data_IF_147339951906
#
_entry.id   IF_147339951906
#
_cell.length_a   1.000
_cell.length_b   1.000
_cell.length_c   1.000
_cell.angle_alpha   90.00
_cell.angle_beta   90.00
_cell.angle_gamma   90.00
#
_symmetry.space_group_name_H-M   'P 1'
#
loop_
_entity.id
_entity.type
_entity.pdbx_description
1 polymer ?
#
# COMPACT_ATOMS: atom_id res chain seq x y z
N UNK A 1 -11.76 15.15 -29.67
CA UNK A 1 -11.16 15.52 -31.20
C UNK A 1 -10.71 13.68 -31.32
N UNK A 2 -10.98 12.90 -31.11
CA UNK A 2 -10.77 11.50 -31.23
C UNK A 2 -9.67 10.82 -31.86
N UNK A 3 -8.06 11.83 -30.87
CA UNK A 3 -7.03 11.36 -30.88
C UNK A 3 -6.37 9.90 -30.22
N UNK A 4 -7.34 10.06 -29.08
CA UNK A 4 -6.73 8.63 -27.84
C UNK A 4 -7.86 8.03 -27.30
N UNK A 5 -7.97 6.58 -27.16
CA UNK A 5 -9.22 6.17 -26.44
C UNK A 5 -9.02 5.58 -24.99
N UNK A 6 -7.54 6.15 -24.53
CA UNK A 6 -6.84 6.37 -23.28
C UNK A 6 -6.14 6.88 -22.61
N UNK A 7 -5.80 7.43 -21.45
CA UNK A 7 -5.06 8.61 -20.86
C UNK A 7 -4.53 7.99 -19.63
N UNK A 8 -3.08 7.90 -19.61
CA UNK A 8 -2.17 7.43 -17.85
C UNK A 8 -2.54 8.89 -17.43
N UNK A 9 -2.88 8.84 -16.30
CA UNK A 9 -2.80 10.41 -14.94
C UNK A 9 -1.46 9.99 -14.25
N UNK A 10 -0.58 10.88 -14.42
CA UNK A 10 0.53 10.91 -13.78
C UNK A 10 0.84 12.38 -13.18
N UNK A 11 -0.20 12.94 -12.46
CA UNK A 11 0.23 14.09 -12.24
C UNK A 11 0.31 14.25 -10.46
N UNK A 12 0.42 15.59 -9.79
CA UNK A 12 0.43 14.97 -8.60
C UNK A 12 -1.07 14.69 -7.77
N UNK A 13 -0.71 14.01 -6.51
CA UNK A 13 -1.68 12.94 -5.79
C UNK A 13 -2.87 13.91 -5.86
N UNK A 14 -3.10 15.08 -5.51
CA UNK A 14 -4.73 15.79 -5.29
C UNK A 14 -4.78 15.39 -6.38
N UNK A 15 -4.65 15.83 -7.41
CA UNK A 15 -5.44 16.03 -9.28
C UNK A 15 -5.35 14.31 -9.78
N UNK A 16 -5.15 13.48 -9.37
CA UNK A 16 -5.51 12.03 -9.55
C UNK A 16 -7.11 11.49 -10.16
N UNK A 17 -7.77 11.87 -9.06
CA UNK A 17 -9.48 11.61 -9.31
C UNK A 17 -10.42 12.52 -9.85
N UNK A 18 -9.38 13.60 -10.04
CA UNK A 18 -10.06 14.78 -10.69
C UNK A 18 -9.77 14.73 -12.73
N UNK A 19 -8.91 14.48 -12.82
CA UNK A 19 -8.72 13.64 -14.02
C UNK A 19 -8.79 12.58 -14.50
N UNK A 20 -9.16 11.46 -13.20
CA UNK A 20 -9.79 10.20 -14.16
C UNK A 20 -10.99 10.12 -14.07
N UNK A 21 -11.82 10.96 -13.48
CA UNK A 21 -13.34 11.56 -13.35
C UNK A 21 -13.57 11.94 -15.07
N UNK A 22 -13.01 12.81 -15.08
CA UNK A 22 -12.69 14.04 -16.47
C UNK A 22 -12.49 12.77 -17.52
N UNK A 23 -11.64 12.00 -17.25
CA UNK A 23 -11.71 10.82 -18.39
C UNK A 23 -12.83 9.88 -18.95
N UNK A 24 -13.03 9.74 -17.89
CA UNK A 24 -14.48 8.10 -17.55
C UNK A 24 -15.52 8.91 -18.28
N UNK A 25 -15.76 10.54 -18.33
CA UNK A 25 -16.83 10.84 -18.27
C UNK A 25 -16.62 11.76 -19.21
N UNK A 26 -15.57 11.67 -20.29
CA UNK A 26 -15.28 11.90 -21.64
C UNK A 26 -15.06 10.69 -22.75
N UNK A 27 -15.79 10.06 -22.34
CA UNK A 27 -15.76 8.43 -23.03
C UNK A 27 -13.98 7.67 -23.27
N UNK A 28 -13.23 7.92 -22.24
CA UNK A 28 -11.84 7.42 -22.38
C UNK A 28 -11.49 6.41 -21.65
N UNK A 29 -10.94 5.59 -21.50
CA UNK A 29 -10.27 4.72 -20.69
C UNK A 29 -9.01 5.18 -19.56
N UNK A 30 -8.98 4.90 -18.70
CA UNK A 30 -8.20 5.27 -17.46
C UNK A 30 -7.09 4.27 -16.84
N UNK A 31 -5.48 5.20 -16.88
CA UNK A 31 -5.50 4.22 -15.53
C UNK A 31 -4.54 5.68 -15.04
N UNK A 32 -4.48 5.10 -13.72
CA UNK A 32 -3.93 6.60 -12.97
C UNK A 32 -2.78 5.67 -11.65
N UNK A 33 -1.23 6.61 -12.07
CA UNK A 33 -0.85 6.20 -10.65
C UNK A 33 -0.68 6.23 -9.54
N UNK A 34 -0.47 5.17 -8.66
CA UNK A 34 -0.40 5.52 -7.21
C UNK A 34 0.04 7.15 -6.10
N UNK A 35 -0.15 6.84 -5.65
CA UNK A 35 -1.79 6.80 -4.68
C UNK A 35 -3.05 7.21 -5.80
N UNK A 36 -4.10 6.99 -5.52
CA UNK A 36 -5.34 7.03 -6.24
C UNK A 36 -5.51 8.52 -5.80
N UNK A 37 -5.36 9.00 -4.74
CA UNK A 37 -5.73 10.02 -4.08
C UNK A 37 -5.02 10.60 -3.35
N UNK A 38 -5.06 11.80 -2.33
CA UNK A 38 -4.78 11.67 -0.89
C UNK A 38 -6.02 11.39 0.35
N UNK A 39 -7.28 11.67 -0.10
CA UNK A 39 -8.30 10.83 0.87
C UNK A 39 -9.51 10.54 0.30
N UNK A 40 -9.58 9.37 0.89
CA UNK A 40 -10.43 8.30 0.74
C UNK A 40 -11.98 9.20 0.50
N UNK A 41 -12.68 10.59 0.55
CA UNK A 41 -13.74 10.51 0.41
C UNK A 41 -13.07 10.87 -1.37
N UNK A 42 -12.37 11.87 -1.77
CA UNK A 42 -12.29 12.13 -3.52
C UNK A 42 -11.75 11.08 -4.72
N UNK A 43 -11.75 9.64 -3.87
CA UNK A 43 -11.42 8.18 -3.85
C UNK A 43 -12.44 7.63 -4.25
N UNK A 44 -13.65 7.77 -3.16
CA UNK A 44 -15.04 7.63 -3.74
C UNK A 44 -15.35 7.83 -4.51
N UNK A 45 -15.75 9.29 -5.22
CA UNK A 45 -16.34 10.42 -5.58
C UNK A 45 -15.66 9.37 -7.47
N UNK A 46 -14.45 9.37 -7.23
CA UNK A 46 -13.74 8.62 -8.23
C UNK A 46 -14.51 7.23 -8.70
N UNK A 47 -14.40 6.69 -8.35
CA UNK A 47 -14.97 4.92 -8.01
C UNK A 47 -16.73 4.81 -8.18
N UNK A 48 -17.40 5.60 -7.85
CA UNK A 48 -18.45 5.93 -8.56
C UNK A 48 -18.49 6.94 -10.11
N UNK A 49 -17.68 7.51 -10.57
CA UNK A 49 -17.58 7.50 -11.48
C UNK A 49 -17.33 6.41 -12.72
N UNK A 50 -16.46 5.54 -12.17
CA UNK A 50 -15.92 4.60 -12.76
C UNK A 50 -17.13 3.33 -12.77
N UNK A 51 -17.71 3.26 -11.89
CA UNK A 51 -18.79 2.57 -11.46
C UNK A 51 -20.08 2.73 -12.96
N UNK A 52 -20.21 4.78 -13.15
CA UNK A 52 -21.04 5.06 -14.08
C UNK A 52 -20.49 4.70 -15.51
N UNK A 53 -19.17 4.31 -15.77
CA UNK A 53 -18.40 4.30 -17.05
C UNK A 53 -18.90 3.02 -17.15
N UNK A 54 -19.01 2.89 -18.88
CA UNK A 54 -18.69 2.08 -19.47
C UNK A 54 -16.75 1.42 -20.01
N UNK A 55 -16.20 2.61 -19.08
CA UNK A 55 -14.76 2.98 -19.67
C UNK A 55 -14.46 2.02 -18.81
N UNK A 56 -13.18 1.22 -18.82
CA UNK A 56 -11.92 -0.07 -18.33
C UNK A 56 -11.39 1.33 -17.20
N UNK A 57 -11.45 1.53 -15.70
CA UNK A 57 -10.42 2.25 -14.95
C UNK A 57 -9.20 1.03 -14.18
N UNK A 58 -8.35 1.47 -14.10
CA UNK A 58 -7.62 0.80 -13.61
C UNK A 58 -5.92 1.34 -12.86
N UNK A 59 -5.70 1.17 -12.06
CA UNK A 59 -4.30 1.66 -10.84
C UNK A 59 -2.84 0.88 -11.20
N UNK A 60 -1.87 1.67 -11.20
CA UNK A 60 -0.24 1.39 -10.88
C UNK A 60 -0.10 0.48 -10.04
N UNK A 61 -0.55 -0.55 -9.49
CA UNK A 61 0.07 -1.46 -8.28
C UNK A 61 0.61 -2.17 -8.99
N UNK A 62 1.88 -1.88 -9.41
CA UNK A 62 2.91 -2.75 -10.08
C UNK A 62 3.41 -3.59 -9.44
N UNK A 63 3.90 -3.61 -7.77
CA UNK A 63 4.15 -4.51 -7.02
C UNK A 63 3.23 -5.72 -6.90
N UNK A 64 2.43 -6.22 -7.46
CA UNK A 64 1.59 -7.08 -7.78
C UNK A 64 1.74 -7.55 -9.05
N UNK A 65 2.63 -7.60 -9.70
CA UNK A 65 3.07 -8.05 -10.77
C UNK A 65 4.47 -8.71 -10.54
N UNK A 66 5.17 -8.43 -9.01
CA UNK A 66 6.53 -9.47 -8.41
C UNK A 66 5.96 -10.49 -8.30
N UNK A 67 6.71 -11.87 -8.79
CA UNK A 67 6.64 -12.84 -8.59
C UNK A 67 6.23 -13.53 -7.07
N UNK A 68 7.35 -13.11 -6.43
CA UNK A 68 7.11 -13.52 -5.11
C UNK A 68 6.28 -12.76 -4.20
N UNK A 69 5.33 -11.37 -4.39
CA UNK A 69 4.29 -10.89 -3.95
C UNK A 69 2.98 -12.29 -5.07
N UNK A 70 3.09 -11.97 -5.95
CA UNK A 70 2.15 -12.90 -6.62
C UNK A 70 2.31 -14.37 -5.98
N UNK A 71 3.04 -15.32 -5.90
CA UNK A 71 3.39 -16.31 -5.18
C UNK A 71 2.87 -16.75 -4.15
N UNK A 72 2.92 -15.62 -2.47
CA UNK A 72 2.83 -15.70 -1.86
C UNK A 72 1.26 -14.93 -1.85
N UNK A 73 0.13 -13.91 -2.59
CA UNK A 73 -1.18 -14.30 -2.63
C UNK A 73 -1.50 -15.71 -3.16
N UNK A 74 -0.89 -16.17 -4.11
CA UNK A 74 -1.43 -17.44 -4.77
C UNK A 74 -1.68 -18.66 -3.45
N UNK A 75 -0.40 -18.40 -2.43
CA UNK A 75 -0.20 -19.47 -1.79
C UNK A 75 -2.04 -19.33 -0.31
N UNK A 76 -1.71 -18.00 -0.20
CA UNK A 76 -2.71 -17.62 0.90
C UNK A 76 -4.10 -17.61 0.19
N UNK A 77 -4.48 -17.78 -0.94
CA UNK A 77 -5.52 -17.88 -1.73
C UNK A 77 -6.03 -19.37 -1.75
N UNK A 78 -4.73 -20.29 -1.91
CA UNK A 78 -5.29 -21.93 -2.00
C UNK A 78 -5.61 -22.21 -0.46
N UNK A 79 -6.14 -21.62 0.50
CA UNK A 79 -6.48 -21.86 1.33
C UNK A 79 -5.59 -22.83 2.47
N UNK A 80 -4.17 -23.36 2.32
CA UNK A 80 -3.91 -24.45 2.83
C UNK A 80 -2.63 -23.98 4.03
N UNK A 81 -2.72 -22.76 3.99
CA UNK A 81 -2.41 -22.17 5.33
C UNK A 81 -3.31 -22.04 6.63
N UNK A 82 -4.25 -22.49 6.22
CA UNK A 82 -5.25 -21.89 7.54
C UNK A 82 -5.07 -20.60 7.63
N UNK A 83 -5.73 -20.14 8.61
CA UNK A 83 -6.10 -18.56 9.11
C UNK A 83 -4.96 -17.73 9.22
N UNK A 84 -5.31 -17.06 9.18
CA UNK A 84 -3.97 -15.95 9.67
C UNK A 84 -4.34 -15.49 11.16
N UNK A 85 -3.06 -15.05 11.70
CA UNK A 85 -2.44 -14.92 13.26
C UNK A 85 -1.78 -13.92 13.23
N UNK A 86 -0.86 -13.84 12.26
CA UNK A 86 0.11 -12.30 12.54
C UNK A 86 0.55 -11.73 11.79
N UNK A 87 0.33 -10.30 11.79
CA UNK A 87 1.25 -9.88 10.01
C UNK A 87 2.68 -8.78 11.22
N UNK A 88 3.70 -9.13 10.52
CA UNK A 88 4.64 -8.00 11.20
C UNK A 88 5.35 -8.07 9.42
N UNK A 89 5.20 -6.64 9.20
CA UNK A 89 5.71 -5.59 8.27
C UNK A 89 6.90 -4.71 8.98
N UNK A 90 8.16 -5.16 8.57
CA UNK A 90 9.52 -3.75 8.50
C UNK A 90 9.84 -3.29 7.17
N UNK A 91 9.46 -2.46 6.92
CA UNK A 91 9.84 -1.56 5.65
C UNK A 91 10.58 -0.33 5.75
N UNK A 92 12.03 0.02 5.83
CA UNK A 92 13.09 0.83 6.40
C UNK A 92 13.80 1.15 5.24
N UNK A 93 13.98 0.46 4.16
CA UNK A 93 15.02 0.50 3.03
C UNK A 93 14.19 1.50 2.10
N UNK A 94 13.63 2.55 2.25
CA UNK A 94 12.93 3.84 1.40
C UNK A 94 13.84 4.89 1.83
N UNK A 95 15.46 4.75 2.16
CA UNK A 95 16.22 6.05 2.72
C UNK A 95 15.81 6.96 1.44
N UNK A 96 15.72 8.25 1.93
CA UNK A 96 15.60 9.25 1.15
C UNK A 96 16.60 10.63 1.72
N UNK A 97 17.59 11.17 1.16
CA UNK A 97 17.88 12.62 1.73
C UNK A 97 17.42 13.84 2.16
N UNK A 98 17.82 14.70 2.77
CA UNK A 98 16.91 16.05 2.15
C UNK A 98 17.08 16.74 0.79
N UNK A 99 17.97 16.40 -0.29
CA UNK A 99 17.76 17.04 -1.18
C UNK A 99 16.58 16.61 -1.87
N UNK A 100 16.31 15.16 -1.92
CA UNK A 100 14.85 14.33 -2.23
C UNK A 100 13.63 15.02 -2.10
N UNK A 101 13.63 16.08 -0.89
CA UNK A 101 11.90 16.34 -0.60
C UNK A 101 12.51 18.08 -0.67
N UNK A 102 13.45 18.46 -1.33
CA UNK A 102 13.95 19.96 -1.71
C UNK A 102 13.47 19.89 -2.92
N UNK A 103 13.52 19.21 -4.09
CA UNK A 103 13.44 18.93 -4.96
C UNK A 103 12.15 19.63 -6.00
N UNK A 104 11.10 19.59 -5.30
CA UNK A 104 9.93 20.48 -5.80
C UNK A 104 9.19 21.03 -4.79
N UNK A 105 8.52 22.34 -5.07
CA UNK A 105 7.81 22.89 -3.68
C UNK A 105 6.29 22.10 -3.42
N UNK A 106 5.73 21.75 -4.35
CA UNK A 106 4.76 20.64 -3.74
C UNK A 106 4.72 19.53 -2.71
N UNK A 107 6.31 19.25 -3.21
CA UNK A 107 7.07 17.70 -2.05
C UNK A 107 6.74 17.66 -0.88
N UNK A 108 6.69 16.88 0.10
CA UNK A 108 6.68 16.81 1.73
C UNK A 108 5.96 17.92 2.05
N UNK A 109 4.87 18.36 1.76
CA UNK A 109 3.58 19.50 2.14
C UNK A 109 2.34 18.33 1.93
N UNK A 110 1.51 18.84 3.16
CA UNK A 110 0.23 18.72 3.34
C UNK A 110 -0.73 19.23 2.03
N UNK A 111 -0.19 20.72 1.28
CA UNK A 111 -1.29 21.21 0.58
C UNK A 111 -0.62 21.06 -0.81
N UNK A 112 0.38 20.52 -1.12
CA UNK A 112 0.85 19.94 -2.58
C UNK A 112 0.86 18.47 -2.29
N UNK A 113 1.65 17.65 -1.44
CA UNK A 113 1.90 15.99 -1.52
C UNK A 113 0.76 15.35 -0.92
N UNK A 114 0.27 16.07 0.39
CA UNK A 114 -0.70 15.27 1.01
C UNK A 114 -0.36 14.13 2.09
N UNK A 115 0.91 14.12 2.35
CA UNK A 115 1.28 13.15 3.14
C UNK A 115 2.52 12.25 2.88
N UNK A 116 3.34 11.89 3.34
CA UNK A 116 4.97 11.40 3.50
C UNK A 116 4.83 10.12 3.27
N UNK A 117 5.54 9.34 3.77
CA UNK A 117 6.01 8.13 3.70
C UNK A 117 4.70 7.01 3.34
N UNK A 118 3.71 7.20 3.56
CA UNK A 118 2.92 6.63 3.58
C UNK A 118 1.88 6.87 2.26
N UNK A 119 2.12 7.62 1.83
CA UNK A 119 1.51 8.29 1.00
C UNK A 119 2.60 8.42 -0.83
N UNK A 120 3.69 8.36 -0.43
CA UNK A 120 4.23 8.48 -1.39
C UNK A 120 5.28 6.92 -1.53
N UNK A 121 5.96 6.31 -0.67
CA UNK A 121 6.97 5.69 -0.60
C UNK A 121 6.05 4.35 -0.04
N UNK A 122 5.62 3.87 0.69
CA UNK A 122 4.27 2.89 0.61
C UNK A 122 2.98 2.35 0.10
N UNK A 123 2.87 3.39 -1.06
CA UNK A 123 0.99 2.62 -1.42
C UNK A 123 1.42 1.48 -1.73
N UNK A 124 2.59 1.08 -2.40
CA UNK A 124 2.33 -0.17 -2.88
C UNK A 124 2.20 -1.18 -1.65
N UNK A 125 3.06 -0.71 -0.56
CA UNK A 125 2.96 -1.80 0.84
C UNK A 125 1.74 -1.86 1.37
N UNK A 126 0.83 -0.82 1.38
CA UNK A 126 -0.09 -0.76 2.01
C UNK A 126 -1.00 -1.51 1.30
N UNK A 127 -0.96 -1.32 -0.11
CA UNK A 127 -1.79 -2.36 -0.81
C UNK A 127 -1.22 -3.93 -0.83
N UNK A 128 -0.55 -4.13 -0.12
CA UNK A 128 -0.38 -5.40 -0.65
C UNK A 128 -0.49 -5.96 0.69
N UNK A 129 -0.21 -5.37 1.59
CA UNK A 129 -0.96 -5.53 3.02
C UNK A 129 -2.12 -5.83 2.63
N UNK A 130 -3.02 -4.99 2.15
CA UNK A 130 -4.57 -5.12 2.59
C UNK A 130 -4.87 -6.63 1.27
N UNK A 131 -4.37 -6.70 -0.02
CA UNK A 131 -4.16 -7.54 -0.84
C UNK A 131 -4.09 -9.42 -0.51
N UNK A 132 -3.14 -9.05 0.55
CA UNK A 132 -2.55 -10.70 1.20
C UNK A 132 -3.40 -10.49 2.66
N UNK A 133 -3.60 -9.84 3.13
CA UNK A 133 -4.33 -10.01 4.29
C UNK A 133 -5.31 -9.74 5.27
N UNK A 134 -5.84 -8.75 4.09
CA UNK A 134 -7.74 -8.46 4.33
C UNK A 134 -7.18 -6.99 4.63
N UNK A 135 -8.47 -6.51 4.87
CA UNK A 135 -8.68 -5.15 5.45
C UNK A 135 -9.06 -5.16 6.96
N UNK A 136 -7.79 -4.79 7.76
CA UNK A 136 -7.86 -4.60 9.23
C UNK A 136 -9.03 -3.70 10.00
N UNK A 137 -10.03 -4.02 10.93
CA UNK A 137 -10.90 -3.83 11.61
C UNK A 137 -10.70 -2.39 12.56
N UNK A 138 -9.63 -1.93 12.86
CA UNK A 138 -9.20 -1.14 13.95
C UNK A 138 -7.34 -0.71 13.31
N UNK A 139 -7.09 0.23 13.83
CA UNK A 139 -5.46 0.69 13.45
C UNK A 139 -5.63 1.51 14.70
N UNK A 140 -4.11 1.67 15.30
CA UNK A 140 -3.54 2.48 16.32
C UNK A 140 -2.33 2.45 15.35
N UNK A 141 -1.91 4.05 15.62
CA UNK A 141 -0.54 4.40 14.40
C UNK A 141 -0.17 5.92 15.00
N UNK A 142 1.47 5.77 14.98
CA UNK A 142 2.22 6.79 15.63
C UNK A 142 2.94 7.42 14.27
N UNK A 143 2.46 8.67 13.53
CA UNK A 143 3.00 9.23 12.35
C UNK A 143 3.66 10.22 12.80
N UNK A 144 5.25 10.09 13.15
CA UNK A 144 5.86 11.32 13.10
C UNK A 144 6.59 12.33 12.06
N UNK A 145 5.87 13.56 11.92
CA UNK A 145 6.26 14.56 11.34
C UNK A 145 7.53 15.15 11.33
N UNK A 146 8.17 14.87 9.89
CA UNK A 146 9.55 16.09 10.25
C UNK A 146 10.52 15.40 11.67
N UNK A 147 10.43 14.07 11.54
CA UNK A 147 11.20 13.22 12.64
C UNK A 147 12.72 13.45 12.54
N UNK A 148 13.01 13.41 11.19
CA UNK A 148 14.60 13.19 10.52
C UNK A 148 14.72 14.05 9.57
N UNK A 149 13.66 14.61 9.06
CA UNK A 149 13.72 15.08 7.68
C UNK A 149 13.16 16.70 7.85
N UNK A 150 13.93 17.91 7.56
CA UNK A 150 12.50 19.05 7.53
C UNK A 150 12.07 19.19 6.63
N UNK A 151 10.77 18.58 7.26
CA UNK A 151 9.52 18.33 6.14
C UNK A 151 8.27 18.57 7.28
N UNK A 152 7.16 18.37 6.70
CA UNK A 152 5.87 19.21 7.78
C UNK A 152 5.00 17.90 7.65
N UNK A 153 5.43 16.44 6.72
CA UNK A 153 4.87 15.39 6.45
C UNK A 153 5.88 14.29 7.37
N UNK A 154 4.82 12.90 7.71
CA UNK A 154 5.54 11.84 8.35
C UNK A 154 6.67 11.23 7.27
N UNK A 155 7.61 10.73 8.07
CA UNK A 155 8.85 10.32 8.04
C UNK A 155 9.32 9.05 8.32
N UNK A 156 8.19 8.96 9.30
CA UNK A 156 8.70 7.53 10.27
C UNK A 156 7.15 7.41 11.14
N UNK A 157 7.11 5.75 10.67
CA UNK A 157 5.78 5.39 11.17
C UNK A 157 5.58 3.84 11.88
N UNK A 158 5.07 3.88 13.04
CA UNK A 158 4.79 3.05 13.59
C UNK A 158 3.55 2.58 14.15
N UNK A 159 2.46 1.34 13.07
CA UNK A 159 1.46 0.66 13.34
C UNK A 159 0.81 -0.28 13.94
N UNK A 160 -0.14 -0.18 14.33
CA UNK A 160 -0.58 -1.42 15.11
C UNK A 160 -1.99 -1.80 14.49
N UNK A 161 -2.65 -3.10 14.13
CA UNK A 161 -3.34 -3.23 13.52
C UNK A 161 -4.56 -4.76 14.18
N UNK A 162 -5.81 -4.89 14.01
CA UNK A 162 -6.57 -6.34 14.16
C UNK A 162 -7.62 -5.81 12.92
N UNK A 163 -7.52 -7.54 13.29
CA UNK A 163 -8.02 -8.36 11.59
C UNK A 163 -9.42 -8.66 12.69
N UNK A 164 -10.51 -8.89 11.92
CA UNK A 164 -12.09 -9.37 12.09
C UNK A 164 -11.89 -10.98 12.87
N UNK A 165 -11.25 -11.51 12.37
CA UNK A 165 -10.83 -13.14 12.56
C UNK A 165 -9.91 -13.12 14.12
N UNK A 166 -9.52 -11.47 14.72
CA UNK A 166 -8.92 -11.37 15.86
C UNK A 166 -7.25 -11.63 15.52
N UNK A 167 -6.82 -11.58 14.38
CA UNK A 167 -5.37 -11.77 14.07
C UNK A 167 -4.63 -10.32 14.12
N UNK A 168 -3.41 -9.86 14.33
CA UNK A 168 -3.03 -8.77 14.49
C UNK A 168 -1.91 -8.98 13.71
N UNK A 169 -1.34 -7.08 13.79
CA UNK A 169 -0.76 -6.56 12.49
C UNK A 169 0.56 -5.38 13.43
N UNK A 170 1.66 -5.47 12.58
CA UNK A 170 2.16 -4.25 13.23
C UNK A 170 2.74 -3.84 11.72
N UNK A 171 2.95 -2.70 11.25
CA UNK A 171 3.81 -2.16 9.95
C UNK A 171 4.39 -0.82 10.45
N UNK A 172 6.12 -1.02 9.82
CA UNK A 172 7.02 -0.03 10.79
C UNK A 172 7.65 0.17 9.38
N UNK A 173 7.47 1.93 8.95
CA UNK A 173 7.96 2.07 7.64
C UNK A 173 9.18 3.50 8.38
N UNK A 174 9.74 4.18 7.17
CA UNK A 174 10.20 5.55 7.34
C UNK A 174 11.87 5.64 6.31
N UNK A 175 11.96 6.91 6.02
CA UNK A 175 12.54 7.00 4.51
C UNK A 175 14.17 7.46 5.73
N UNK A 176 14.80 7.29 6.87
CA UNK A 176 15.62 7.32 7.62
C UNK A 176 16.87 6.52 8.04
N UNK A 177 16.08 5.64 7.26
CA UNK A 177 17.37 4.05 8.40
C UNK A 177 18.14 3.78 6.65
N UNK A 178 19.56 4.06 7.19
CA UNK A 178 20.74 3.22 6.09
C UNK A 178 21.75 2.56 7.43
N UNK A 179 21.79 1.06 6.93
CA UNK A 179 20.72 0.35 5.99
C UNK A 179 19.64 0.18 6.60
N UNK A 180 18.34 0.12 5.60
CA UNK A 180 17.10 0.10 6.12
C UNK A 180 16.77 -1.67 6.59
N UNK A 181 15.61 -2.03 6.28
CA UNK A 181 15.01 -3.13 6.21
C UNK A 181 13.71 -3.44 5.44
N UNK A 182 13.90 -4.77 4.82
CA UNK A 182 12.51 -5.08 4.80
C UNK A 182 12.35 -6.42 4.60
N UNK A 183 11.25 -6.58 5.58
CA UNK A 183 10.91 -7.83 6.00
C UNK A 183 9.45 -8.31 6.49
N UNK A 184 8.71 -9.05 5.48
CA UNK A 184 7.31 -9.20 5.99
C UNK A 184 7.74 -10.82 6.44
N UNK A 185 6.69 -10.91 8.07
CA UNK A 185 6.21 -12.06 8.19
C UNK A 185 4.60 -12.62 8.23
N UNK A 186 4.34 -13.09 7.48
CA UNK A 186 3.04 -13.87 7.94
C UNK A 186 2.85 -15.01 8.78
N UNK A 187 2.17 -14.96 9.69
CA UNK A 187 2.18 -16.21 10.84
C UNK A 187 0.56 -16.65 10.35
N UNK A 188 0.73 -17.92 10.20
CA UNK A 188 -0.88 -18.90 10.02
C UNK A 188 -0.93 -19.83 10.67
N UNK A 189 -1.88 -20.65 10.42
CA UNK A 189 -2.35 -21.80 11.85
C UNK A 189 -1.09 -22.96 10.62
N UNK A 190 -1.14 -23.17 9.67
CA UNK A 190 0.09 -24.06 9.21
C UNK A 190 1.13 -24.05 9.31
N UNK A 191 1.76 -22.68 9.78
CA UNK A 191 3.05 -22.13 10.06
C UNK A 191 3.23 -20.70 9.37
N UNK A 192 4.56 -20.54 9.74
CA UNK A 192 4.73 -19.11 8.64
C UNK A 192 5.94 -18.31 7.93
N UNK A 193 5.42 -17.61 6.74
CA UNK A 193 5.89 -17.42 5.66
C UNK A 193 6.56 -16.36 6.20
N UNK A 194 7.84 -16.28 5.31
CA UNK A 194 9.03 -14.72 5.43
C UNK A 194 9.54 -14.48 4.09
N UNK A 195 9.48 -13.16 4.00
CA UNK A 195 9.14 -12.35 2.57
C UNK A 195 10.64 -11.59 3.17
N UNK A 196 11.90 -11.90 2.34
CA UNK A 196 13.03 -11.25 3.38
C UNK A 196 13.57 -11.20 1.57
N UNK A 197 14.86 -10.62 1.48
CA UNK A 197 15.47 -9.86 0.22
C UNK A 197 15.30 -10.73 -1.08
N UNK A 198 13.62 -10.41 -1.37
CA UNK A 198 13.08 -11.01 -2.49
C UNK A 198 12.78 -12.57 -2.98
N UNK A 199 13.27 -12.89 -1.51
CA UNK A 199 13.40 -14.36 -1.11
C UNK A 199 11.48 -14.75 -0.08
N UNK A 200 11.13 -15.58 -0.54
CA UNK A 200 10.11 -16.34 0.04
C UNK A 200 10.27 -17.83 0.74
N UNK A 201 10.24 -17.81 2.03
CA UNK A 201 10.19 -18.85 2.79
C UNK A 201 8.99 -19.55 3.54
N UNK A 202 8.86 -20.86 3.57
CA UNK A 202 7.60 -21.24 4.45
C UNK A 202 8.04 -22.34 5.46
N UNK A 203 7.82 -21.71 6.72
CA UNK A 203 8.51 -22.58 8.08
C UNK A 203 6.77 -23.09 8.15
N UNK A 204 7.32 -24.56 7.42
CA UNK A 204 5.59 -25.15 7.61
C UNK A 204 5.41 -26.38 8.44
N UNK A 205 4.83 -26.24 9.48
CA UNK A 205 4.28 -26.88 10.81
C UNK A 205 3.83 -28.35 10.15
N UNK A 206 4.07 -29.22 11.03
CA UNK A 206 3.53 -30.76 10.83
C UNK A 206 2.17 -30.73 10.88
N UNK A 207 1.36 -29.80 11.46
CA UNK A 207 -0.18 -30.14 11.82
C UNK A 207 -0.18 -28.87 12.38
N UNK A 208 -1.66 -28.19 12.22
CA UNK A 208 -2.45 -27.11 12.92
C UNK A 208 -1.80 -26.62 13.95
N UNK A 209 -1.55 -25.78 14.11
CA UNK A 209 -0.99 -25.00 16.04
C UNK A 209 -2.16 -24.82 16.50
N UNK A 210 -3.31 -24.67 16.08
CA UNK A 210 -4.81 -24.46 17.11
C UNK A 210 -4.93 -26.13 17.80
N UNK A 211 -5.30 -26.93 16.58
CA UNK A 211 -5.07 -28.53 17.30
C UNK A 211 -4.04 -28.87 17.84
N UNK A 212 -3.02 -28.49 17.73
CA UNK A 212 -1.88 -29.13 18.71
C UNK A 212 -2.06 -28.53 20.14
N UNK A 213 -1.94 -27.14 20.17
CA UNK A 213 -2.43 -26.43 21.08
C UNK A 213 -3.62 -27.29 22.23
N UNK A 214 -4.36 -27.70 21.37
CA UNK A 214 -5.84 -28.66 22.29
C UNK A 214 -5.55 -29.74 22.94
N UNK A 215 -4.73 -30.40 21.81
CA UNK A 215 -4.17 -31.87 22.09
C UNK A 215 -3.30 -32.45 22.76
N UNK A 216 -2.14 -31.85 22.81
CA UNK A 216 -0.97 -31.71 23.18
C UNK A 216 -1.13 -31.97 24.60
N UNK A 217 -0.44 -32.59 25.66
CA UNK A 217 -0.35 -32.77 26.91
C UNK A 217 0.93 -32.17 27.81
N UNK A 218 1.83 -32.39 26.80
CA UNK A 218 3.63 -31.73 27.29
C UNK A 218 3.50 -30.18 27.01
N UNK A 219 3.69 -29.68 28.40
CA UNK A 219 2.88 -28.13 28.52
C UNK A 219 4.51 -27.08 27.57
N UNK A 220 5.52 -27.68 27.27
CA UNK A 220 6.44 -27.18 26.49
C UNK A 220 6.81 -27.73 25.21
N UNK A 221 6.01 -28.56 25.21
CA UNK A 221 6.39 -29.23 23.54
C UNK A 221 5.86 -28.09 22.56
N UNK A 222 6.60 -28.01 21.27
CA UNK A 222 5.87 -27.24 20.01
C UNK A 222 5.98 -28.41 18.89
N UNK A 223 4.75 -27.89 18.37
CA UNK A 223 4.71 -29.05 16.77
C UNK A 223 5.87 -28.20 16.16
N UNK A 224 6.37 -29.61 15.16
CA UNK A 224 7.62 -29.64 14.84
C UNK A 224 6.97 -28.68 13.50
N UNK A 225 8.33 -28.21 13.08
CA UNK A 225 8.34 -27.74 11.75
C UNK A 225 9.78 -28.00 10.66
N UNK A 226 9.31 -27.84 9.29
CA UNK A 226 10.69 -27.62 8.12
C UNK A 226 10.24 -25.87 7.68
N UNK A 227 11.64 -25.83 7.72
CA UNK A 227 11.81 -24.72 6.30
C UNK A 227 11.76 -24.84 5.12
N UNK A 228 11.18 -24.20 4.16
CA UNK A 228 10.97 -25.09 2.57
C UNK A 228 11.05 -23.06 2.20
N UNK A 229 12.15 -23.09 1.06
CA UNK A 229 11.93 -21.98 -0.18
C UNK A 229 11.47 -22.53 -0.74
N UNK A 230 10.38 -21.28 -1.34
CA UNK A 230 9.51 -21.30 -2.27
C UNK A 230 9.49 -20.72 -3.53
N UNK A 231 9.93 -21.34 -4.56
CA UNK A 231 10.17 -21.41 -6.05
C UNK A 231 9.36 -20.13 -6.70
N UNK A 232 9.78 -19.29 -7.28
CA UNK A 232 8.83 -18.80 -8.17
C UNK A 232 9.03 -18.61 -9.40
N UNK A 233 8.37 -17.94 -10.41
CA UNK A 233 8.52 -17.97 -11.48
C UNK A 233 9.89 -16.73 -12.15
N UNK A 234 10.17 -16.03 -11.48
CA UNK A 234 11.21 -14.91 -11.58
C UNK A 234 10.47 -13.78 -11.89
N UNK A 235 9.41 -13.74 -12.78
CA UNK A 235 9.52 -12.66 -13.53
C UNK A 235 8.62 -11.31 -12.32
N UNK A 236 9.35 -10.26 -13.25
CA UNK A 236 8.91 -8.83 -12.36
C UNK A 236 8.79 -8.14 -13.63
N UNK A 237 7.53 -8.03 -13.71
CA UNK A 237 7.17 -6.54 -15.31
C UNK A 237 6.77 -5.46 -14.79
N UNK A 238 6.76 -5.33 -13.59
CA UNK A 238 6.90 -3.80 -12.74
C UNK A 238 5.34 -2.78 -13.35
N UNK A 239 5.42 -1.93 -13.69
CA UNK A 239 5.05 -0.79 -14.62
C UNK A 239 4.47 -1.65 -16.21
N UNK A 240 5.67 -2.70 -16.71
CA UNK A 240 4.89 -3.08 -18.15
C UNK A 240 4.07 -3.68 -17.50
N UNK A 241 4.10 -4.77 -17.16
CA UNK A 241 2.55 -5.59 -16.81
C UNK A 241 1.10 -5.15 -16.64
N UNK A 242 2.00 -4.16 -15.89
CA UNK A 242 0.08 -2.96 -15.71
C UNK A 242 -0.26 -2.48 -16.97
N UNK A 243 0.49 -2.45 -17.51
CA UNK A 243 0.17 -1.18 -18.87
C UNK A 243 0.16 -2.41 -20.20
N UNK A 244 0.17 -3.48 -20.40
CA UNK A 244 0.16 -4.64 -20.86
C UNK A 244 -0.95 -5.00 -20.54
N UNK A 245 -1.27 -5.24 -19.36
CA UNK A 245 -2.58 -5.90 -19.25
C UNK A 245 -4.04 -4.99 -19.25
N UNK A 246 -3.88 -3.48 -19.03
CA UNK A 246 -4.70 -2.67 -19.11
C UNK A 246 -4.60 -2.67 -20.61
N UNK A 247 -4.22 -2.43 -21.75
CA UNK A 247 -4.11 -2.17 -23.13
C UNK A 247 -4.80 -3.66 -23.72
N UNK A 248 -4.86 -4.90 -22.72
CA UNK A 248 -5.04 -6.06 -23.12
C UNK A 248 -6.28 -6.33 -22.41
N UNK A 249 -6.87 -5.74 -21.64
CA UNK A 249 -8.15 -5.83 -20.97
C UNK A 249 -8.84 -5.05 -22.24
N UNK A 250 -8.60 -3.88 -22.57
CA UNK A 250 -9.46 -2.64 -23.51
C UNK A 250 -9.72 -3.66 -24.54
N UNK A 251 -8.40 -4.01 -25.28
CA UNK A 251 -8.52 -4.61 -26.88
C UNK A 251 -8.87 -6.44 -26.97
N UNK A 252 -8.92 -6.71 -25.48
CA UNK A 252 -9.48 -8.47 -25.77
C UNK A 252 -9.97 -8.65 -24.71
N UNK A 253 -10.68 -7.48 -23.64
CA UNK A 253 -11.27 -8.61 -22.51
C UNK A 253 -10.49 -8.96 -20.95
N UNK A 254 -9.41 -8.85 -21.34
CA UNK A 254 -8.21 -9.96 -20.38
C UNK A 254 -8.22 -9.10 -18.94
N UNK A 255 -7.84 -10.10 -17.68
CA UNK A 255 -7.98 -9.43 -16.29
C UNK A 255 -7.23 -8.78 -16.39
N UNK A 256 -7.08 -7.11 -15.59
CA UNK A 256 -6.57 -6.07 -15.08
C UNK A 256 -5.58 -6.76 -14.04
N UNK A 257 -4.27 -6.49 -13.85
CA UNK A 257 -3.47 -6.30 -12.47
C UNK A 257 -4.37 -5.77 -11.67
N UNK A 258 -4.58 -4.68 -11.14
CA UNK A 258 -5.75 -4.15 -10.42
C UNK A 258 -7.00 -3.14 -10.81
N UNK A 259 -7.87 -3.72 -10.50
CA UNK A 259 -9.34 -2.55 -10.87
C UNK A 259 -8.80 -1.60 -10.13
N UNK A 260 -8.93 -0.26 -10.74
CA UNK A 260 -8.68 1.32 -10.33
C UNK A 260 -9.39 1.34 -8.91
N UNK A 261 -10.54 1.02 -8.95
CA UNK A 261 -11.52 0.99 -7.33
C UNK A 261 -10.96 0.74 -6.89
N UNK A 262 -10.08 -0.38 -7.21
CA UNK A 262 -9.30 -1.15 -5.46
C UNK A 262 -8.16 -0.01 -4.74
N UNK A 263 -7.92 0.86 -5.24
CA UNK A 263 -6.80 1.99 -4.98
C UNK A 263 -7.24 2.23 -3.50
N UNK A 264 -8.88 2.61 -3.50
CA UNK A 264 -9.21 3.38 -2.13
C UNK A 264 -8.53 2.36 -1.01
N UNK A 265 -8.46 1.02 -1.29
CA UNK A 265 -8.50 0.24 0.30
C UNK A 265 -6.69 0.79 0.38
N UNK A 266 -5.89 0.49 0.02
CA UNK A 266 -4.21 0.85 0.57
C UNK A 266 -4.37 2.37 1.29
N UNK A 267 -5.06 3.30 0.24
CA UNK A 267 -5.38 5.09 0.74
C UNK A 267 -6.41 4.66 2.00
N UNK A 268 -7.24 4.00 2.36
CA UNK A 268 -7.70 3.79 3.50
C UNK A 268 -6.90 3.33 4.53
N UNK A 269 -6.03 2.44 4.63
CA UNK A 269 -4.91 2.08 5.51
C UNK A 269 -4.44 3.93 6.13
N UNK A 270 -3.76 4.29 4.96
CA UNK A 270 -2.95 5.38 4.78
C UNK A 270 -3.48 6.73 6.17
N UNK A 271 -4.58 7.02 5.86
CA UNK A 271 -5.49 7.51 6.26
C UNK A 271 -5.81 7.45 7.72
N UNK A 272 -6.31 6.16 7.66
CA UNK A 272 -6.28 5.69 9.43
C UNK A 272 -5.34 5.56 10.44
N UNK A 273 -4.07 4.95 9.63
CA UNK A 273 -2.90 5.62 10.26
C UNK A 273 -2.71 7.30 10.73
N UNK A 274 -2.89 7.97 9.98
CA UNK A 274 -2.71 9.37 9.69
C UNK A 274 -3.62 9.75 11.20
N UNK A 275 -4.83 9.69 10.90
CA UNK A 275 -6.35 9.94 11.51
C UNK A 275 -5.77 9.05 13.09
N UNK A 276 -5.10 8.22 13.16
CA UNK A 276 -5.01 7.92 14.61
C UNK A 276 -3.91 8.46 15.11
N UNK A 277 -3.23 8.63 14.75
CA UNK A 277 -2.11 9.11 15.20
C UNK A 277 -2.60 11.04 15.52
N UNK A 278 -3.24 11.15 14.67
CA UNK A 278 -3.44 12.94 15.00
C UNK A 278 -4.20 13.22 16.22
N UNK A 279 -5.26 12.43 15.90
CA UNK A 279 -6.37 12.04 17.29
C UNK A 279 -5.72 11.67 18.49
N UNK A 280 -4.65 11.06 18.20
CA UNK A 280 -3.71 10.20 19.39
C UNK A 280 -4.78 8.80 20.25
N UNK A 281 -5.52 7.71 18.89
CA UNK A 281 -6.71 7.23 19.49
C UNK A 281 -6.74 5.92 18.56
N UNK A 282 -7.13 4.86 18.83
CA UNK A 282 -7.43 3.74 17.64
C UNK A 282 -8.50 4.38 16.82
N UNK A 283 -8.51 4.20 15.52
CA UNK A 283 -9.07 4.31 14.51
C UNK A 283 -9.92 2.97 13.93
N UNK A 284 -11.12 2.87 14.20
CA UNK A 284 -12.32 2.09 13.39
C UNK A 284 -12.36 2.18 12.03
N UNK A 285 -12.34 0.90 11.49
CA UNK A 285 -12.67 1.17 9.89
C UNK A 285 -14.48 0.33 9.79
N UNK A 286 -14.94 0.81 8.41
CA UNK A 286 -14.84 2.49 7.63
C UNK A 286 -14.46 3.31 8.61
N UNK A 287 -13.36 3.97 7.32
CA UNK A 287 -13.01 5.18 7.90
C UNK A 287 -14.14 5.89 8.48
N UNK A 288 -13.92 7.11 8.75
CA UNK A 288 -14.98 8.62 9.03
C UNK A 288 -14.56 9.30 7.95
N UNK A 289 -14.52 9.45 6.87
CA UNK A 289 -14.23 9.95 5.64
C UNK A 289 -14.23 11.58 6.00
N UNK A 290 -15.42 11.99 7.13
CA UNK A 290 -15.57 13.57 6.72
C UNK A 290 -14.59 14.19 8.10
N UNK A 291 -14.35 13.42 8.82
CA UNK A 291 -13.37 13.31 10.11
C UNK A 291 -11.96 13.71 9.27
N UNK A 292 -11.51 12.90 8.87
CA UNK A 292 -10.29 12.71 8.01
C UNK A 292 -10.14 13.86 7.27
N UNK A 293 -11.17 14.31 6.18
CA UNK A 293 -11.04 15.54 5.64
C UNK A 293 -11.23 16.87 6.41
N UNK A 294 -11.47 16.68 7.26
CA UNK A 294 -11.89 17.99 8.54
C UNK A 294 -10.09 18.13 9.14
N UNK A 295 -9.44 17.21 9.42
CA UNK A 295 -8.34 16.67 10.11
C UNK A 295 -7.10 17.13 9.14
N UNK A 296 -6.88 16.54 7.97
CA UNK A 296 -6.15 17.17 6.89
C UNK A 296 -6.16 18.61 6.58
N UNK A 297 -7.71 19.23 6.05
CA UNK A 297 -7.78 20.66 6.39
C UNK A 297 -6.87 21.43 7.50
N UNK A 298 -6.73 21.02 7.95
CA UNK A 298 -6.30 21.94 9.18
C UNK A 298 -4.87 21.85 9.13
N UNK A 299 -4.17 21.19 8.96
CA UNK A 299 -2.73 20.41 8.29
C UNK A 299 -2.46 21.31 7.29
N UNK A 300 -3.11 21.38 6.09
CA UNK A 300 -3.28 22.08 4.89
C UNK A 300 -3.33 23.39 5.28
N UNK A 301 -4.00 24.09 6.04
CA UNK A 301 -4.29 25.75 6.54
C UNK A 301 -2.63 25.72 7.19
N UNK A 302 -2.00 25.04 7.29
CA UNK A 302 -0.62 25.36 8.27
C UNK A 302 0.59 25.06 7.05
N UNK A 303 0.21 24.75 5.96
CA UNK A 303 1.28 24.09 4.94
C UNK A 303 2.02 25.18 4.71
N UNK A 304 3.33 24.74 4.43
CA UNK A 304 4.87 25.71 4.41
C UNK A 304 4.60 25.96 3.02
N UNK A 305 4.81 27.12 2.35
CA UNK A 305 4.59 27.47 0.84
C UNK A 305 5.97 27.24 1.04
N UNK A 306 6.60 26.11 -0.07
CA UNK A 306 8.05 25.93 -0.49
C UNK A 306 8.16 26.76 -1.98
N UNK A 307 9.18 27.74 -2.37
CA UNK A 307 9.36 27.37 -3.38
C UNK A 307 9.73 26.57 -4.20
N UNK A 308 9.93 26.70 -5.63
CA UNK A 308 9.82 25.14 -6.44
C UNK A 308 12.00 25.64 -6.94
N UNK A 309 12.54 24.59 -6.60
CA UNK A 309 13.88 24.43 -7.12
C UNK A 309 14.50 24.09 -8.03
N UNK A 310 15.22 24.71 -8.67
CA UNK A 310 16.10 24.50 -10.29
C UNK A 310 16.83 23.09 -9.45
N UNK A 311 16.66 22.26 -8.57
CA UNK A 311 17.51 21.15 -7.97
C UNK A 311 17.03 20.13 -9.01
N UNK A 312 17.67 19.53 -10.11
CA UNK A 312 17.53 18.43 -10.61
C UNK A 312 18.57 17.13 -9.49
N UNK A 313 18.06 16.50 -9.01
CA UNK A 313 18.51 15.47 -8.50
C UNK A 313 18.68 13.98 -9.40
N UNK A 314 19.81 13.39 -9.54
CA UNK A 314 19.76 12.17 -10.10
C UNK A 314 18.85 11.23 -9.65
N UNK A 315 18.37 10.43 -10.99
CA UNK A 315 17.38 9.70 -9.95
C UNK A 315 18.05 7.75 -10.49
N UNK A 316 19.36 8.11 -10.59
CA UNK A 316 20.04 6.79 -10.81
C UNK A 316 19.87 5.97 -9.93
N UNK A 317 19.05 4.89 -9.86
CA UNK A 317 18.96 3.39 -8.32
C UNK A 317 17.75 3.82 -7.76
N UNK A 318 16.69 4.34 -8.80
CA UNK A 318 15.21 4.60 -8.31
C UNK A 318 14.37 3.28 -8.08
N UNK A 319 14.90 2.43 -9.12
CA UNK A 319 14.51 1.25 -9.38
C UNK A 319 15.29 -0.14 -8.97
#
# INVERSE_FOLDING_TARGET
>A
SGSCDAVLVATPHYLHPEFVIYALEHGLHAISEKPAGVYTKQVREMNEAAERSDRSFAIMLNQRTNCVYRKLHEMIQSGELGQLRRVNWIITDWYRNQSYYDAAGWKATWDGEGGGVLLNQCPHQLDLLQWLCGMPVKVRAFCHEGKWHDIEVEDDVTAYMEFENGATGVFVTTTADAPGTNRLELTFEMGKIVCEEGRLFFDKLSTNVSDFCKTEKEGFKKPEYSRIEIETDGQNEQHIGVLKAFAGHILRGTPLVAEGTEGIRGLTLSNAMHLSSWLDRTVELPLDEELFLRELNKKRATSRKKEDTDIVFDTTGTY
#
